data_IF_102383105060
#
_entry.id   IF_102383105060
#
_cell.length_a   1.000
_cell.length_b   1.000
_cell.length_c   1.000
_cell.angle_alpha   90.00
_cell.angle_beta   90.00
_cell.angle_gamma   90.00
#
_symmetry.space_group_name_H-M   'P 1'
#
loop_
_entity.id
_entity.type
_entity.pdbx_description
1 polymer ?
#
# COMPACT_ATOMS: atom_id res chain seq x y z
N UNK A 1 18.69 28.27 -18.95
CA UNK A 1 19.28 27.51 -18.34
C UNK A 1 19.75 27.36 -16.90
N UNK A 2 19.76 27.77 -16.05
CA UNK A 2 20.27 27.72 -14.83
C UNK A 2 19.07 26.74 -13.97
N UNK A 3 17.68 27.57 -14.28
CA UNK A 3 16.09 26.49 -13.85
C UNK A 3 16.05 25.14 -14.52
N UNK A 4 16.70 24.92 -16.11
CA UNK A 4 16.49 23.80 -16.49
C UNK A 4 17.53 22.65 -15.73
N UNK A 5 18.85 23.11 -15.56
CA UNK A 5 19.71 22.53 -15.50
C UNK A 5 19.36 21.62 -13.76
N UNK A 6 19.20 22.45 -12.57
CA UNK A 6 18.56 22.24 -11.66
C UNK A 6 17.19 21.44 -11.69
N UNK A 7 16.54 21.65 -12.47
CA UNK A 7 15.51 20.90 -12.68
C UNK A 7 16.06 19.40 -12.95
N UNK A 8 16.88 19.44 -14.31
CA UNK A 8 17.66 17.98 -14.81
C UNK A 8 18.38 17.25 -13.40
N UNK A 9 19.22 18.14 -12.44
CA UNK A 9 19.65 17.49 -11.20
C UNK A 9 18.67 16.64 -10.38
N UNK A 10 17.76 17.33 -10.26
CA UNK A 10 16.77 16.40 -9.13
C UNK A 10 16.11 15.47 -9.76
N UNK A 11 15.78 15.22 -11.29
CA UNK A 11 15.15 14.42 -11.88
C UNK A 11 15.77 13.09 -11.79
N UNK A 12 17.32 13.40 -12.07
CA UNK A 12 18.74 12.12 -11.74
C UNK A 12 18.30 11.76 -10.51
N UNK A 13 18.66 12.49 -9.42
CA UNK A 13 18.33 12.06 -8.46
C UNK A 13 17.72 11.12 -7.75
N UNK A 14 16.51 11.26 -8.48
CA UNK A 14 14.96 10.91 -7.53
C UNK A 14 15.09 9.13 -8.43
N UNK A 15 15.41 9.62 -9.83
CA UNK A 15 15.28 7.88 -10.19
C UNK A 15 16.73 6.95 -9.58
N UNK A 16 17.92 7.85 -8.80
CA UNK A 16 18.78 6.88 -8.35
C UNK A 16 18.38 6.81 -7.15
N UNK A 17 17.89 7.24 -6.14
CA UNK A 17 16.81 7.10 -4.97
C UNK A 17 15.43 5.80 -5.07
N UNK A 18 14.83 6.16 -5.88
CA UNK A 18 13.88 4.75 -6.55
C UNK A 18 14.65 3.56 -6.64
N UNK A 19 15.52 3.76 -7.65
CA UNK A 19 16.53 2.55 -8.07
C UNK A 19 17.31 1.88 -6.93
N UNK A 20 17.50 2.49 -5.61
CA UNK A 20 18.51 2.48 -4.78
C UNK A 20 17.51 1.54 -3.51
N UNK A 21 15.96 2.17 -3.82
CA UNK A 21 15.19 1.94 -2.63
C UNK A 21 14.44 0.45 -3.45
N UNK A 22 14.18 0.44 -5.07
CA UNK A 22 13.81 -1.16 -5.12
C UNK A 22 15.17 -1.88 -5.19
N UNK A 23 16.00 -2.13 -5.34
CA UNK A 23 17.07 -2.79 -5.32
C UNK A 23 17.58 -3.13 -3.93
N UNK A 24 16.88 -2.24 -2.52
CA UNK A 24 17.68 -2.74 -1.40
C UNK A 24 18.99 -2.11 -0.91
N UNK A 25 19.63 -1.37 -1.60
CA UNK A 25 21.12 -0.51 -1.92
C UNK A 25 20.82 0.26 -0.80
N UNK A 26 20.62 -0.45 0.78
CA UNK A 26 20.43 0.58 1.66
C UNK A 26 21.72 1.42 2.04
N UNK A 27 22.92 1.21 1.58
CA UNK A 27 24.45 1.88 1.67
C UNK A 27 24.02 3.36 0.78
N UNK A 28 23.75 3.01 -0.14
CA UNK A 28 23.50 3.96 -1.71
C UNK A 28 21.78 5.24 -0.94
N UNK A 29 21.38 4.10 -0.79
CA UNK A 29 19.84 4.73 -0.10
C UNK A 29 20.41 5.89 1.08
N UNK A 30 21.27 5.37 2.07
CA UNK A 30 21.45 6.29 2.68
C UNK A 30 22.31 7.33 2.88
N UNK A 31 22.83 6.98 1.90
CA UNK A 31 24.19 8.39 1.18
C UNK A 31 23.50 9.28 0.73
N UNK A 32 22.29 9.19 -0.13
CA UNK A 32 21.76 10.19 -1.22
C UNK A 32 20.76 10.46 0.21
N UNK A 33 19.96 9.73 1.06
CA UNK A 33 19.30 10.60 1.96
C UNK A 33 20.09 11.61 2.91
N UNK A 34 21.31 11.18 3.14
CA UNK A 34 22.07 11.97 4.11
C UNK A 34 22.74 13.34 2.97
N UNK A 35 22.81 13.60 1.81
CA UNK A 35 23.26 14.39 0.77
C UNK A 35 21.72 15.14 0.79
N UNK A 36 20.97 14.94 0.88
CA UNK A 36 19.75 15.73 0.84
C UNK A 36 19.30 16.53 2.08
N UNK A 37 19.58 16.31 3.56
CA UNK A 37 19.86 16.72 4.53
C UNK A 37 20.07 18.37 4.24
N UNK A 38 21.13 18.90 2.96
CA UNK A 38 21.32 20.19 2.87
C UNK A 38 20.14 20.99 2.63
N UNK A 39 19.61 20.66 1.54
CA UNK A 39 18.13 21.32 0.72
C UNK A 39 17.00 20.42 1.63
N UNK A 40 16.43 20.99 2.37
CA UNK A 40 15.39 20.29 3.32
C UNK A 40 13.65 20.47 3.01
N UNK A 41 13.45 20.13 1.26
CA UNK A 41 12.22 19.44 0.87
C UNK A 41 12.18 18.63 -0.11
N UNK A 42 12.15 17.36 0.55
CA UNK A 42 12.19 16.82 -0.49
C UNK A 42 11.88 14.66 -0.70
N UNK A 43 11.40 14.96 0.45
CA UNK A 43 11.18 12.92 0.97
C UNK A 43 10.03 12.69 0.26
N UNK A 44 8.64 13.44 -0.37
CA UNK A 44 8.14 12.93 -1.50
C UNK A 44 8.52 12.95 -2.72
N UNK A 45 8.29 12.06 -3.39
CA UNK A 45 9.15 11.74 -4.57
C UNK A 45 8.06 11.00 -5.88
N UNK A 46 7.60 11.64 -6.91
CA UNK A 46 6.53 11.73 -7.46
C UNK A 46 6.82 10.53 -8.31
N UNK A 47 5.58 9.35 -8.65
CA UNK A 47 6.15 8.93 -10.28
C UNK A 47 4.46 9.13 -10.86
N UNK A 48 5.37 9.01 -12.31
CA UNK A 48 4.11 8.92 -13.21
C UNK A 48 4.76 7.69 -14.16
N UNK A 49 4.27 6.48 -14.17
CA UNK A 49 4.09 5.65 -14.90
C UNK A 49 3.20 5.51 -16.35
N UNK A 50 3.45 6.65 -17.55
CA UNK A 50 3.02 6.46 -18.31
C UNK A 50 4.20 6.17 -19.44
N UNK A 51 3.92 5.08 -20.13
CA UNK A 51 4.60 4.47 -21.88
C UNK A 51 3.46 3.68 -21.86
N UNK A 52 3.15 3.99 -23.25
CA UNK A 52 3.09 4.64 -24.47
C UNK A 52 1.96 4.73 -25.25
N UNK A 53 1.69 5.79 -26.21
CA UNK A 53 0.79 5.24 -27.07
C UNK A 53 0.75 4.80 -28.49
N UNK A 54 -0.12 4.96 -29.59
CA UNK A 54 -1.25 5.91 -29.86
C UNK A 54 -1.98 5.55 -30.90
N UNK A 55 -3.10 6.58 -31.13
CA UNK A 55 -3.59 6.67 -32.60
C UNK A 55 -5.10 7.10 -32.81
N UNK A 56 -5.94 7.73 -32.94
CA UNK A 56 -6.17 8.98 -33.92
C UNK A 56 -7.85 9.30 -33.64
N UNK A 57 -8.46 10.53 -33.96
CA UNK A 57 -9.34 11.35 -34.55
C UNK A 57 -11.02 11.56 -33.89
N UNK A 58 -11.38 12.39 -33.54
CA UNK A 58 -11.79 13.92 -34.06
C UNK A 58 -12.50 14.54 -33.48
N UNK A 59 -11.96 15.88 -33.16
CA UNK A 59 -13.00 17.16 -32.75
C UNK A 59 -14.62 17.55 -32.57
N UNK A 60 -14.78 18.91 -32.15
CA UNK A 60 -14.64 19.80 -31.50
C UNK A 60 -15.62 20.41 -30.00
N UNK A 61 -14.71 21.16 -29.69
CA UNK A 61 -15.14 21.91 -28.10
C UNK A 61 -16.56 23.04 -28.73
N UNK A 62 -17.40 23.64 -27.83
CA UNK A 62 -16.81 25.07 -27.15
C UNK A 62 -17.07 25.66 -25.63
N UNK A 63 -16.18 25.91 -24.58
CA UNK A 63 -15.83 27.08 -24.26
C UNK A 63 -16.69 27.29 -23.11
N UNK A 64 -16.07 27.14 -21.59
CA UNK A 64 -15.68 28.39 -20.80
C UNK A 64 -14.60 28.34 -20.04
N UNK A 65 -13.76 30.08 -20.15
CA UNK A 65 -12.61 30.18 -19.85
C UNK A 65 -12.74 30.50 -18.37
N UNK A 66 -11.79 29.78 -17.39
CA UNK A 66 -11.33 30.71 -16.52
C UNK A 66 -9.74 30.17 -16.43
N UNK A 67 -9.33 31.06 -15.09
CA UNK A 67 -7.84 31.11 -15.46
C UNK A 67 -6.92 30.27 -14.57
N UNK A 68 -5.71 29.74 -14.82
CA UNK A 68 -4.65 28.74 -14.61
C UNK A 68 -4.84 28.44 -13.31
N UNK A 69 -5.31 27.77 -12.87
CA UNK A 69 -4.70 27.27 -11.03
C UNK A 69 -3.32 26.87 -11.02
N UNK A 70 -2.42 27.49 -11.06
CA UNK A 70 -1.42 27.39 -10.23
C UNK A 70 -1.27 26.32 -9.61
N UNK A 71 0.13 25.69 -9.87
CA UNK A 71 0.19 23.62 -8.96
C UNK A 71 0.04 23.61 -7.67
N UNK A 72 -0.83 22.85 -8.20
CA UNK A 72 -1.18 21.70 -7.18
C UNK A 72 0.30 20.91 -6.98
N UNK A 73 1.18 20.44 -5.97
CA UNK A 73 1.94 19.52 -5.93
C UNK A 73 1.16 17.89 -5.97
N UNK A 74 1.61 17.44 -6.99
CA UNK A 74 1.14 15.93 -7.31
C UNK A 74 1.30 15.01 -6.80
N UNK A 75 1.12 14.76 -5.62
CA UNK A 75 1.38 13.47 -4.36
C UNK A 75 2.08 12.07 -5.04
N UNK A 76 2.89 11.81 -4.06
CA UNK A 76 4.35 11.54 -4.37
C UNK A 76 4.63 10.23 -3.71
N UNK A 77 4.66 9.13 -4.39
CA UNK A 77 5.31 7.65 -3.68
C UNK A 77 5.65 7.85 -2.83
N UNK A 78 5.68 7.58 -1.41
CA UNK A 78 7.05 7.53 -0.26
C UNK A 78 7.95 6.48 -1.23
N UNK A 79 9.70 6.54 -1.07
CA UNK A 79 10.24 5.45 -1.39
C UNK A 79 10.07 4.53 -0.11
N UNK A 80 9.48 4.59 1.01
CA UNK A 80 9.23 3.29 1.65
C UNK A 80 8.13 2.63 1.33
N UNK A 81 7.58 3.24 0.62
CA UNK A 81 6.22 2.18 -0.13
C UNK A 81 6.86 1.10 -1.12
N UNK A 82 8.16 2.04 -2.33
CA UNK A 82 8.70 1.23 -3.36
C UNK A 82 9.48 -0.12 -2.35
N UNK A 83 10.39 0.59 -1.04
CA UNK A 83 11.10 -0.66 -1.00
C UNK A 83 10.00 -1.36 0.23
N UNK A 84 9.08 -1.30 0.77
CA UNK A 84 7.94 -2.36 1.30
C UNK A 84 7.20 -3.21 0.34
N UNK A 85 7.22 -3.08 -1.06
CA UNK A 85 6.71 -2.99 -2.00
C UNK A 85 7.91 -4.36 -2.66
N UNK A 86 8.77 -4.24 -3.10
CA UNK A 86 10.29 -4.60 -3.52
C UNK A 86 10.46 -5.85 -2.68
N UNK A 87 11.08 -6.18 -1.67
CA UNK A 87 11.09 -7.47 -1.13
C UNK A 87 11.66 -7.27 0.63
N UNK A 88 11.42 -8.30 1.53
CA UNK A 88 11.76 -8.27 2.61
C UNK A 88 13.11 -9.09 3.21
N UNK A 89 14.09 -9.15 2.38
CA UNK A 89 15.40 -9.10 2.63
C UNK A 89 16.13 -8.41 3.75
N UNK A 90 17.27 -8.94 4.19
CA UNK A 90 17.96 -8.24 5.72
C UNK A 90 18.22 -6.84 4.94
N UNK A 91 18.83 -6.81 3.71
CA UNK A 91 18.89 -5.61 2.79
C UNK A 91 17.91 -4.35 2.52
N UNK A 92 16.70 -4.85 2.50
CA UNK A 92 15.19 -4.36 1.98
C UNK A 92 14.94 -3.81 3.77
N UNK A 93 14.99 -4.80 4.46
CA UNK A 93 14.77 -4.56 6.23
C UNK A 93 15.51 -3.10 6.20
N UNK A 94 16.65 -3.42 5.99
CA UNK A 94 17.63 -1.94 6.17
C UNK A 94 17.35 -0.59 5.51
N UNK A 95 16.75 -0.62 4.34
CA UNK A 95 16.20 0.47 4.02
C UNK A 95 14.95 0.87 4.53
N UNK A 96 14.11 0.12 5.12
CA UNK A 96 13.18 0.72 5.69
C UNK A 96 13.32 1.33 7.03
N UNK A 97 14.75 0.66 7.92
CA UNK A 97 15.12 1.50 9.08
C UNK A 97 15.97 2.89 8.55
N UNK A 98 16.73 2.52 7.60
CA UNK A 98 17.04 4.29 7.34
C UNK A 98 15.92 5.30 6.89
N UNK A 99 15.18 4.63 6.54
CA UNK A 99 14.24 5.96 6.13
C UNK A 99 13.17 6.20 7.34
N UNK A 100 13.12 5.07 7.91
CA UNK A 100 11.85 5.43 9.15
C UNK A 100 13.10 6.30 10.32
N UNK A 101 14.67 6.05 9.89
CA UNK A 101 14.95 6.65 10.85
C UNK A 101 15.02 7.91 10.32
N UNK A 102 15.34 8.64 9.03
CA UNK A 102 14.96 10.06 8.53
C UNK A 102 13.78 10.49 8.75
N UNK A 103 12.55 10.02 8.75
CA UNK A 103 11.22 10.45 8.71
C UNK A 103 10.31 9.10 8.63
N UNK A 104 9.87 9.00 10.51
CA UNK A 104 8.84 8.42 10.90
C UNK A 104 7.63 8.73 10.12
N UNK A 105 7.16 9.49 10.10
CA UNK A 105 5.68 9.47 9.85
C UNK A 105 5.55 8.94 8.40
N UNK A 106 6.34 8.49 7.54
CA UNK A 106 6.49 7.89 6.27
C UNK A 106 5.36 6.54 6.66
N UNK A 107 5.94 5.88 8.03
CA UNK A 107 5.17 4.49 8.26
C UNK A 107 3.92 4.83 7.82
N UNK A 108 3.10 5.72 8.09
CA UNK A 108 1.71 6.09 8.24
C UNK A 108 1.72 6.76 7.07
N UNK A 109 1.95 7.03 6.25
CA UNK A 109 1.22 8.32 5.10
C UNK A 109 0.70 7.69 4.33
N UNK A 110 -0.36 7.60 3.66
CA UNK A 110 -0.51 6.84 2.24
C UNK A 110 -0.19 7.23 1.12
N UNK A 111 0.19 6.53 -0.10
CA UNK A 111 0.62 7.40 -1.49
C UNK A 111 -0.40 7.71 -2.25
N UNK A 112 0.05 7.91 -3.17
CA UNK A 112 -0.40 8.62 -4.31
C UNK A 112 -2.02 7.59 -4.83
N UNK A 113 -2.03 6.55 -4.56
CA UNK A 113 -2.95 5.41 -4.44
C UNK A 113 -3.19 5.01 -3.03
N UNK A 114 -3.56 5.79 -2.18
CA UNK A 114 -3.63 6.15 -1.29
C UNK A 114 -3.71 4.79 -0.28
N UNK A 115 -2.52 4.27 -0.64
CA UNK A 115 -1.97 2.85 0.02
C UNK A 115 -1.35 3.15 1.11
N UNK A 116 -0.97 2.27 2.25
CA UNK A 116 0.04 2.65 3.22
C UNK A 116 1.34 1.88 2.57
N UNK A 117 2.32 1.91 3.65
CA UNK A 117 3.60 0.99 3.29
C UNK A 117 3.30 -0.77 3.55
N UNK A 118 2.36 -0.67 4.92
CA UNK A 118 2.02 -1.65 5.31
C UNK A 118 1.09 -2.20 3.98
N UNK A 119 0.21 -1.95 3.30
CA UNK A 119 -0.61 -2.52 2.05
C UNK A 119 0.08 -2.98 1.24
N UNK A 120 1.34 -1.93 0.71
CA UNK A 120 1.93 -2.19 0.18
C UNK A 120 2.78 -3.35 0.13
N UNK A 121 3.78 -4.02 1.21
CA UNK A 121 4.36 -4.99 1.77
C UNK A 121 3.05 -6.40 2.09
N UNK A 122 1.69 -6.11 2.23
CA UNK A 122 1.15 -7.22 1.96
C UNK A 122 0.54 -7.92 1.10
N UNK A 123 0.40 -6.44 0.15
CA UNK A 123 -0.06 -7.11 -1.16
C UNK A 123 0.92 -7.75 -2.32
N UNK A 124 2.02 -7.49 -1.83
CA UNK A 124 3.68 -7.86 -2.50
C UNK A 124 4.03 -9.38 -1.64
N UNK A 125 3.44 -9.86 -0.73
CA UNK A 125 3.82 -10.89 -0.08
C UNK A 125 4.93 -10.90 0.61
N UNK A 126 5.24 -9.75 1.10
CA UNK A 126 6.75 -9.29 1.70
C UNK A 126 6.68 -9.57 3.39
N UNK A 127 6.51 -10.82 3.62
CA UNK A 127 5.94 -11.24 5.30
C UNK A 127 6.98 -10.57 6.12
N UNK A 128 8.33 -11.07 5.86
CA UNK A 128 9.26 -10.50 6.25
C UNK A 128 9.36 -8.79 6.74
N UNK A 129 8.79 -8.04 5.85
CA UNK A 129 8.74 -6.72 5.38
C UNK A 129 7.44 -6.34 6.56
N UNK A 130 6.43 -6.84 6.47
CA UNK A 130 5.15 -6.70 7.10
C UNK A 130 5.72 -7.02 8.63
N UNK A 131 6.20 -7.61 9.49
CA UNK A 131 6.61 -8.23 10.58
C UNK A 131 7.73 -6.94 10.98
N UNK A 132 8.15 -6.53 10.01
CA UNK A 132 9.43 -5.28 10.27
C UNK A 132 8.87 -3.68 10.00
N UNK A 133 8.27 -3.85 9.60
CA UNK A 133 7.04 -2.34 9.69
C UNK A 133 6.57 -2.45 10.96
N UNK A 134 5.64 -3.67 11.22
CA UNK A 134 4.40 -3.24 12.68
C UNK A 134 5.69 -3.30 13.83
N UNK A 135 6.79 -4.23 13.65
CA UNK A 135 7.83 -4.12 15.41
C UNK A 135 8.20 -2.08 14.80
N UNK A 136 8.48 -1.88 14.01
CA UNK A 136 8.37 -0.44 14.29
C UNK A 136 7.63 0.61 14.73
N UNK A 137 6.56 0.19 14.10
CA UNK A 137 5.53 1.04 15.00
C UNK A 137 5.26 0.71 16.25
N UNK A 138 4.87 -0.28 16.71
CA UNK A 138 5.08 -0.89 18.18
C UNK A 138 6.14 -0.22 19.15
N UNK A 139 7.76 0.24 18.40
CA UNK A 139 8.96 0.88 19.02
C UNK A 139 8.80 1.98 19.37
N UNK A 140 7.53 2.59 19.29
CA UNK A 140 7.40 4.45 19.47
C UNK A 140 6.50 4.59 20.47
N UNK A 141 6.81 5.51 21.10
CA UNK A 141 6.25 6.04 22.48
C UNK A 141 4.40 5.54 22.88
N UNK A 142 3.83 5.65 22.01
CA UNK A 142 2.04 4.90 22.02
C UNK A 142 1.80 4.05 20.75
N UNK A 143 3.28 3.07 20.83
CA UNK A 143 3.28 2.14 19.75
C UNK A 143 2.29 1.03 19.27
N UNK A 144 1.53 0.73 20.68
CA UNK A 144 0.41 0.11 20.75
C UNK A 144 -1.14 0.78 19.96
N UNK A 145 -1.21 2.25 20.34
CA UNK A 145 -2.19 2.49 19.53
C UNK A 145 -2.06 3.52 18.08
N UNK A 146 -0.93 3.49 17.39
CA UNK A 146 -0.09 3.83 16.50
C UNK A 146 -0.55 2.15 15.63
N UNK A 147 0.08 1.70 16.13
CA UNK A 147 0.10 -0.19 15.31
C UNK A 147 -1.49 -0.23 15.06
N UNK A 148 -2.41 0.35 15.87
CA UNK A 148 -4.10 -0.28 15.75
C UNK A 148 -4.38 0.58 15.15
N UNK A 149 -4.34 2.07 14.84
CA UNK A 149 -4.40 3.06 13.63
C UNK A 149 -3.71 2.41 12.41
N UNK A 150 -2.10 1.93 12.32
CA UNK A 150 -2.48 1.37 10.85
C UNK A 150 -2.82 0.44 10.26
N UNK A 151 -2.96 -0.48 11.35
CA UNK A 151 -3.48 -2.02 11.04
C UNK A 151 -5.14 -1.24 9.92
N UNK A 152 -5.72 -0.51 10.99
CA UNK A 152 -6.82 0.07 10.63
C UNK A 152 -7.27 0.78 9.41
N UNK A 153 -6.05 1.30 8.73
CA UNK A 153 -5.99 2.34 7.79
C UNK A 153 -6.38 1.36 6.13
N UNK A 154 -7.24 1.83 5.88
CA UNK A 154 -8.07 1.81 4.48
C UNK A 154 -7.43 2.61 3.62
N UNK A 155 -7.62 1.98 2.37
CA UNK A 155 -6.31 3.04 1.26
C UNK A 155 -7.96 4.02 0.95
N UNK A 156 -7.40 4.70 0.09
CA UNK A 156 -8.30 5.74 -0.84
C UNK A 156 -9.11 5.34 -1.73
N UNK A 157 -9.69 6.23 -2.22
CA UNK A 157 -10.04 5.80 -3.77
C UNK A 157 -8.94 5.69 -4.74
N UNK A 158 -9.11 4.38 -5.19
CA UNK A 158 -7.82 4.14 -6.25
C UNK A 158 -8.18 4.17 -7.78
N UNK A 159 -7.24 3.79 -8.79
CA UNK A 159 -7.15 3.53 -9.65
C UNK A 159 -8.30 2.80 -10.35
N UNK A 160 -8.72 2.22 -11.31
CA UNK A 160 -9.55 1.62 -11.36
C UNK A 160 -9.62 -0.20 -11.21
N UNK A 161 -8.29 -0.27 -11.05
CA UNK A 161 -7.93 -2.33 -10.54
C UNK A 161 -8.52 -2.84 -9.16
N UNK A 162 -8.55 -1.87 -8.25
CA UNK A 162 -8.16 -1.76 -7.08
C UNK A 162 -9.39 -1.52 -6.45
N UNK A 163 -10.02 -2.04 -5.74
CA UNK A 163 -11.51 -1.74 -4.66
C UNK A 163 -11.22 -0.64 -3.36
N UNK A 164 -11.67 0.68 -3.30
CA UNK A 164 -11.21 1.36 -2.55
C UNK A 164 -11.74 0.79 -0.85
N UNK A 165 -10.89 1.62 -0.12
CA UNK A 165 -11.27 0.78 1.43
C UNK A 165 -10.34 -0.16 1.83
N UNK A 166 -9.83 -1.05 1.33
CA UNK A 166 -8.89 -2.32 1.51
C UNK A 166 -8.19 -1.83 2.72
N UNK A 167 -8.18 -2.99 3.77
CA UNK A 167 -7.11 -2.68 4.34
C UNK A 167 -6.36 -3.92 4.72
N UNK A 168 -5.08 -3.90 4.84
CA UNK A 168 -3.71 -5.10 4.38
C UNK A 168 -4.19 -6.15 4.85
N UNK A 169 -5.36 -6.79 5.44
CA UNK A 169 -5.72 -8.17 5.38
C UNK A 169 -6.88 -8.80 4.07
N UNK A 170 -7.27 -7.28 3.18
CA UNK A 170 -8.22 -7.51 1.89
C UNK A 170 -7.38 -7.44 0.81
N UNK A 171 -5.76 -6.69 1.13
CA UNK A 171 -4.97 -6.87 -0.11
C UNK A 171 -4.28 -8.39 0.09
N UNK A 172 -4.27 -8.79 1.55
CA UNK A 172 -3.28 -10.26 1.42
C UNK A 172 -4.28 -11.58 0.74
N UNK A 173 -6.02 -10.91 0.88
CA UNK A 173 -7.07 -12.43 1.01
C UNK A 173 -5.94 -12.21 -0.94
N UNK A 174 -5.74 -11.25 -1.67
CA UNK A 174 -5.84 -11.41 -2.94
C UNK A 174 -4.57 -12.00 -3.75
N UNK A 175 -3.25 -12.52 -2.59
CA UNK A 175 -2.31 -13.38 -3.26
C UNK A 175 -2.72 -14.72 -3.82
N UNK A 176 -1.92 -14.65 -5.28
CA UNK A 176 -2.23 -15.69 -5.74
C UNK A 176 -1.04 -17.44 -4.98
N UNK A 177 -0.22 -16.89 -4.10
CA UNK A 177 0.66 -17.98 -3.47
C UNK A 177 -0.20 -18.56 -2.45
N UNK A 178 -0.87 -19.40 -2.32
CA UNK A 178 -1.59 -19.98 -0.83
C UNK A 178 -0.93 -20.04 -0.07
N UNK A 179 0.62 -20.29 0.24
CA UNK A 179 1.35 -20.67 1.18
C UNK A 179 1.73 -19.20 2.00
N UNK A 180 2.31 -18.35 1.24
CA UNK A 180 2.19 -16.63 1.23
C UNK A 180 1.34 -16.48 2.01
N UNK A 181 0.10 -16.37 1.17
CA UNK A 181 -1.18 -15.99 1.88
C UNK A 181 -1.71 -16.34 3.02
N UNK A 182 -1.21 -17.93 3.05
CA UNK A 182 -1.85 -18.02 4.79
C UNK A 182 -1.27 -17.99 6.05
N UNK A 183 0.37 -17.48 5.50
CA UNK A 183 1.24 -16.98 6.87
C UNK A 183 0.86 -15.45 6.60
N UNK A 184 0.61 -14.71 5.37
CA UNK A 184 0.53 -13.30 5.60
C UNK A 184 -0.86 -12.97 6.75
N UNK A 185 -2.15 -13.71 6.26
CA UNK A 185 -3.31 -13.58 7.25
C UNK A 185 -3.44 -14.26 8.70
N UNK A 186 -2.38 -15.47 8.89
CA UNK A 186 -1.86 -15.38 10.43
C UNK A 186 -0.72 -14.73 10.78
N UNK A 187 0.26 -14.16 9.93
CA UNK A 187 0.77 -12.46 10.95
C UNK A 187 0.06 -11.64 11.15
N UNK A 188 -1.08 -10.62 10.04
CA UNK A 188 -1.44 -10.15 10.47
C UNK A 188 -3.00 -10.12 11.91
N UNK A 189 -3.70 -11.15 11.45
CA UNK A 189 -4.25 -11.38 12.63
C UNK A 189 -3.67 -11.72 14.25
N UNK A 190 -2.83 -12.06 14.26
CA UNK A 190 -1.70 -12.17 15.31
C UNK A 190 -1.24 -11.15 15.91
N UNK A 191 -1.19 -9.93 15.03
CA UNK A 191 -0.92 -8.27 15.66
C UNK A 191 -2.18 -7.69 15.69
N UNK A 192 -3.69 -7.94 15.44
CA UNK A 192 -4.89 -7.45 15.31
C UNK A 192 -5.82 -8.50 14.44
N UNK A 193 -6.50 -9.11 15.46
CA UNK A 193 -7.75 -9.73 14.95
C UNK A 193 -9.05 -8.90 14.55
N UNK A 194 -8.94 -7.52 15.18
CA UNK A 194 -9.62 -6.92 14.91
C UNK A 194 -9.65 -6.59 13.33
N UNK A 195 -8.58 -6.95 12.52
CA UNK A 195 -8.84 -6.42 11.26
C UNK A 195 -10.00 -7.86 10.50
N UNK A 196 -10.19 -8.49 11.28
CA UNK A 196 -11.43 -9.35 10.48
C UNK A 196 -12.45 -9.22 10.68
N UNK A 197 -12.94 -7.78 11.23
CA UNK A 197 -13.78 -7.41 11.42
C UNK A 197 -14.99 -6.40 10.93
N UNK A 198 -13.65 -5.55 9.98
CA UNK A 198 -13.32 -3.99 9.24
C UNK A 198 -13.54 -4.40 7.49
N UNK A 199 -15.00 -3.74 7.15
CA UNK A 199 -15.17 -3.71 5.76
C UNK A 199 -14.28 -2.59 5.00
N UNK A 200 -14.16 -3.30 3.50
CA UNK A 200 -13.77 -1.90 3.03
C UNK A 200 -15.07 -1.11 2.60
N UNK A 201 -14.82 0.00 1.68
CA UNK A 201 -15.73 0.49 1.42
C UNK A 201 -17.33 0.68 1.22
N UNK A 202 -16.76 -0.46 0.16
CA UNK A 202 -17.68 -0.57 -0.87
C UNK A 202 -18.20 -2.12 0.03
N UNK A 203 -18.17 -2.21 1.60
CA UNK A 203 -19.36 -3.12 2.36
C UNK A 203 -18.64 -4.44 2.46
N UNK A 204 -17.57 -4.71 1.47
CA UNK A 204 -17.00 -6.24 1.71
C UNK A 204 -16.19 -6.60 2.88
N UNK A 205 -16.38 -7.70 3.63
CA UNK A 205 -15.71 -8.48 4.65
C UNK A 205 -14.53 -9.13 4.39
N UNK A 206 -13.52 -9.17 5.03
CA UNK A 206 -12.70 -10.42 4.65
C UNK A 206 -12.67 -11.35 4.71
N UNK A 207 -14.14 -11.73 5.30
CA UNK A 207 -14.66 -13.48 5.13
C UNK A 207 -15.24 -13.74 3.74
N UNK A 208 -16.42 -12.32 3.53
CA UNK A 208 -17.15 -12.71 2.13
C UNK A 208 -15.72 -12.58 1.04
N UNK A 209 -14.66 -11.75 1.10
CA UNK A 209 -13.59 -11.56 0.21
C UNK A 209 -13.12 -13.10 0.06
N UNK A 210 -12.44 -13.94 1.22
CA UNK A 210 -12.00 -15.25 1.56
C UNK A 210 -13.03 -16.09 0.68
N UNK A 211 -14.26 -16.31 0.91
CA UNK A 211 -15.42 -17.00 0.15
C UNK A 211 -15.73 -16.83 -1.13
N UNK A 212 -15.58 -16.01 -1.81
CA UNK A 212 -15.62 -15.29 -2.61
C UNK A 212 -14.37 -15.82 -3.41
N UNK A 213 -13.32 -15.40 -2.98
CA UNK A 213 -12.03 -16.12 -3.67
C UNK A 213 -12.09 -17.89 -3.45
N UNK A 214 -12.65 -18.49 -2.85
CA UNK A 214 -12.55 -19.93 -2.99
C UNK A 214 -12.12 -20.29 -2.02
N UNK A 215 -11.13 -19.08 -0.69
CA UNK A 215 -10.31 -19.96 -0.17
C UNK A 215 -11.24 -20.47 1.61
N UNK A 216 -11.14 -21.51 1.19
CA UNK A 216 -12.48 -22.06 2.49
C UNK A 216 -11.66 -22.32 3.83
N UNK A 217 -10.03 -22.30 3.47
CA UNK A 217 -9.01 -22.69 4.50
C UNK A 217 -8.85 -21.44 5.35
N UNK A 218 -8.96 -20.17 4.44
CA UNK A 218 -8.72 -19.02 5.50
C UNK A 218 -10.12 -18.70 5.95
N UNK A 219 -11.08 -18.63 5.58
CA UNK A 219 -12.63 -18.03 6.27
C UNK A 219 -12.41 -19.22 7.08
N UNK A 220 -12.33 -20.37 7.56
CA UNK A 220 -12.29 -20.83 9.20
C UNK A 220 -11.47 -20.49 9.47
N UNK A 221 -10.22 -19.83 9.47
CA UNK A 221 -9.19 -19.47 10.25
C UNK A 221 -9.77 -17.82 10.43
N UNK A 222 -10.37 -17.38 9.89
CA UNK A 222 -11.02 -16.58 10.25
C UNK A 222 -12.19 -16.39 11.25
N UNK A 223 -13.05 -17.44 10.73
CA UNK A 223 -14.29 -18.18 11.59
C UNK A 223 -13.91 -18.04 12.76
N UNK A 224 -12.52 -18.87 13.54
CA UNK A 224 -11.78 -19.38 14.61
C UNK A 224 -11.40 -18.09 15.28
N UNK A 225 -10.36 -17.39 14.38
CA UNK A 225 -10.09 -16.02 15.33
C UNK A 225 -10.64 -15.16 16.01
N UNK A 226 -12.10 -14.76 15.35
CA UNK A 226 -13.02 -13.80 15.43
C UNK A 226 -13.98 -14.12 15.96
N UNK A 227 -14.56 -14.25 16.87
CA UNK A 227 -16.03 -13.92 17.00
C UNK A 227 -17.38 -13.02 16.90
N UNK A 228 -16.04 -11.95 16.37
CA UNK A 228 -16.73 -10.44 16.00
C UNK A 228 -17.20 -10.17 14.70
N UNK A 229 -16.85 -11.06 13.75
CA UNK A 229 -16.43 -11.06 12.22
C UNK A 229 -17.89 -10.29 11.68
N UNK A 230 -17.53 -9.81 10.53
CA UNK A 230 -17.64 -9.01 9.31
C UNK A 230 -18.66 -10.27 8.42
N UNK A 231 -19.92 -9.91 7.94
CA UNK A 231 -20.31 -11.30 7.20
C UNK A 231 -20.68 -10.30 6.11
N UNK A 232 -20.69 -8.89 5.72
CA UNK A 232 -21.03 -8.14 5.19
C UNK A 232 -20.84 -8.23 3.31
N UNK A 233 -20.99 -8.27 2.57
CA UNK A 233 -20.67 -8.17 1.27
C UNK A 233 -21.13 -7.07 0.18
N UNK A 234 -20.75 -6.61 -0.60
CA UNK A 234 -21.24 -5.38 -1.68
C UNK A 234 -22.52 -5.23 -1.96
N UNK A 235 -23.34 -4.18 -2.71
CA UNK A 235 -24.86 -4.31 -2.79
C UNK A 235 -25.59 -5.23 -2.15
N UNK A 236 -25.38 -4.99 -0.53
CA UNK A 236 -26.36 -5.64 0.27
C UNK A 236 -26.21 -7.37 0.63
N UNK A 237 -25.32 -7.44 -0.32
CA UNK A 237 -24.98 -9.21 0.10
C UNK A 237 -24.53 -9.43 1.28
N UNK A 238 -23.74 -10.52 1.62
CA UNK A 238 -23.50 -11.27 2.55
C UNK A 238 -22.83 -12.39 2.13
N UNK A 239 -21.99 -13.17 3.22
CA UNK A 239 -21.64 -13.93 2.89
C UNK A 239 -21.86 -15.20 2.46
N UNK A 240 -23.62 -15.56 2.78
CA UNK A 240 -23.89 -16.94 2.48
C UNK A 240 -24.72 -16.99 0.83
N UNK A 241 -24.85 -15.52 0.62
CA UNK A 241 -25.18 -15.37 -1.09
C UNK A 241 -24.12 -16.30 -1.91
N UNK A 242 -22.74 -15.27 -1.50
CA UNK A 242 -21.51 -15.91 -1.94
C UNK A 242 -21.27 -17.47 -2.08
N UNK A 243 -22.01 -17.91 -0.62
CA UNK A 243 -21.08 -19.12 -0.75
C UNK A 243 -21.91 -20.00 -1.58
N UNK A 244 -23.90 -19.67 -1.99
CA UNK A 244 -24.22 -20.37 -2.55
C UNK A 244 -23.71 -19.96 -4.20
N UNK A 245 -23.35 -19.39 -4.81
CA UNK A 245 -22.69 -18.99 -5.88
C UNK A 245 -21.46 -19.70 -5.96
N UNK A 246 -20.69 -19.82 -5.42
CA UNK A 246 -19.52 -20.88 -5.26
C UNK A 246 -19.84 -21.89 -5.27
N UNK A 247 -20.80 -22.71 -4.61
CA UNK A 247 -21.21 -23.96 -4.44
C UNK A 247 -22.20 -24.60 -5.82
N UNK A 248 -22.30 -23.73 -6.52
CA UNK A 248 -22.49 -24.36 -7.89
C UNK A 248 -21.74 -24.48 -8.97
N UNK A 249 -20.59 -23.87 -8.97
CA UNK A 249 -19.51 -23.46 -10.45
C UNK A 249 -18.62 -24.74 -9.72
N UNK A 250 -18.16 -25.58 -8.77
CA UNK A 250 -17.43 -26.73 -7.96
C UNK A 250 -17.75 -28.15 -9.01
#
# INVERSE_FOLDING_TARGET
>A
MAMEAIASGQVKLRAELLLAASGGKWEELNDLLNSQDQDASTLQVVVNIDETTPATTANPRPTAAAAPAVGRPLDLDSILHVVASSGDGANFLKSADVIYAKDAHLLYSPNSNGDTPLQCAARAGNIGMVSHLINLAIMEVDGNARLKEMLKNQNGERKPTAVPGDTALHDALRLADKKILKEMVDKLLTFSVELASIDSTNGTSPLYLAVMLGHYDIANTLYQKNKRLSYSGPDGQNVLHVAVLRSHGA
#
